data_IF_573124584235
#
_entry.id   IF_573124584235
#
_cell.length_a   1.000
_cell.length_b   1.000
_cell.length_c   1.000
_cell.angle_alpha   90.00
_cell.angle_beta   90.00
_cell.angle_gamma   90.00
#
_symmetry.space_group_name_H-M   'P 1'
#
loop_
_entity.id
_entity.type
_entity.pdbx_description
1 polymer ?
#
# COMPACT_ATOMS: atom_id res chain seq x y z
N UNK A 1 -45.88 42.62 6.30
CA UNK A 1 -45.65 41.07 5.54
C UNK A 1 -44.35 40.82 5.20
N UNK A 2 -43.34 40.58 5.49
CA UNK A 2 -42.24 40.23 5.39
C UNK A 2 -42.25 38.18 4.90
N UNK A 3 -42.13 38.35 3.67
CA UNK A 3 -41.75 36.75 2.77
C UNK A 3 -40.40 36.43 3.36
N UNK A 4 -40.06 35.14 3.95
CA UNK A 4 -39.02 34.75 3.54
C UNK A 4 -38.33 34.18 2.62
N UNK A 5 -37.84 34.27 1.84
CA UNK A 5 -36.67 33.27 0.89
C UNK A 5 -36.81 31.99 1.81
N UNK A 6 -36.42 30.93 0.28
CA UNK A 6 -36.06 29.64 1.04
C UNK A 6 -34.49 29.54 1.10
N UNK A 7 -33.75 29.30 2.62
CA UNK A 7 -32.82 28.64 2.47
C UNK A 7 -32.30 27.58 1.59
N UNK A 8 -31.24 28.30 0.95
CA UNK A 8 -30.45 27.10 0.48
C UNK A 8 -29.29 26.02 1.28
N UNK A 9 -29.70 24.99 1.75
CA UNK A 9 -29.04 24.29 2.68
C UNK A 9 -28.04 23.46 2.00
N UNK A 10 -27.66 23.56 0.75
CA UNK A 10 -26.85 22.69 -0.34
C UNK A 10 -24.97 22.80 0.82
N UNK A 11 -25.26 21.82 1.99
CA UNK A 11 -24.13 21.55 2.91
C UNK A 11 -23.66 19.86 1.90
N UNK A 12 -22.96 20.42 0.87
CA UNK A 12 -21.88 19.34 0.89
C UNK A 12 -21.83 18.32 1.75
N UNK A 13 -22.24 17.36 2.35
CA UNK A 13 -21.65 16.23 3.29
C UNK A 13 -20.41 15.76 2.41
N UNK A 14 -19.57 16.34 3.11
CA UNK A 14 -18.20 15.71 2.69
C UNK A 14 -18.40 14.51 3.98
N UNK A 15 -18.47 13.71 3.12
CA UNK A 15 -18.77 12.14 3.85
C UNK A 15 -17.18 11.73 4.64
N UNK A 16 -17.40 11.41 5.79
CA UNK A 16 -16.17 10.43 6.52
C UNK A 16 -15.83 9.62 6.02
N UNK A 17 -15.84 9.10 4.65
CA UNK A 17 -16.21 7.86 4.08
C UNK A 17 -15.15 6.85 4.68
N UNK A 18 -15.15 6.04 5.41
CA UNK A 18 -14.58 4.81 6.11
C UNK A 18 -13.63 4.21 4.76
N UNK A 19 -12.09 4.41 5.32
CA UNK A 19 -11.19 4.08 4.51
C UNK A 19 -10.89 2.55 4.64
N UNK A 20 -11.05 1.87 3.52
CA UNK A 20 -10.39 0.03 4.15
C UNK A 20 -8.86 0.23 3.72
N UNK A 21 -8.15 -0.66 4.67
CA UNK A 21 -7.19 -0.94 4.17
C UNK A 21 -6.67 -1.94 4.13
N UNK A 22 -5.88 -2.97 3.24
CA UNK A 22 -5.08 -4.75 3.40
C UNK A 22 -3.91 -4.35 3.30
N UNK A 23 -2.84 -5.05 3.95
CA UNK A 23 -1.35 -5.09 4.15
C UNK A 23 -1.71 -6.48 3.90
N UNK A 24 0.00 -6.79 3.27
CA UNK A 24 0.07 -7.99 3.08
C UNK A 24 1.56 -8.29 3.05
N UNK A 25 2.15 -9.36 3.45
CA UNK A 25 3.17 -10.12 2.88
C UNK A 25 3.25 -10.99 1.83
N UNK A 26 4.61 -11.49 0.65
CA UNK A 26 4.00 -12.49 0.35
C UNK A 26 5.65 -12.85 -0.62
N UNK A 27 6.08 -13.89 -1.13
CA UNK A 27 7.21 -14.19 -1.38
C UNK A 27 7.52 -14.30 -3.19
N UNK A 28 8.54 -13.53 -3.89
CA UNK A 28 8.20 -13.12 -5.54
C UNK A 28 8.45 -14.65 -5.51
N UNK A 29 7.93 -14.87 -6.89
CA UNK A 29 8.09 -16.28 -7.84
C UNK A 29 8.66 -16.43 -8.67
N UNK A 30 9.40 -15.40 -9.00
CA UNK A 30 10.37 -14.93 -10.40
C UNK A 30 11.86 -15.01 -9.83
N UNK A 31 12.50 -15.89 -11.11
CA UNK A 31 14.22 -15.85 -11.07
C UNK A 31 14.70 -14.21 -10.38
N UNK A 32 15.99 -14.25 -9.66
CA UNK A 32 16.48 -13.37 -8.86
C UNK A 32 16.54 -12.18 -10.24
N UNK A 33 17.56 -13.20 -11.34
CA UNK A 33 18.12 -11.97 -12.83
C UNK A 33 16.72 -11.13 -13.37
N UNK A 34 15.45 -12.09 -12.66
CA UNK A 34 14.23 -11.07 -13.66
C UNK A 34 13.11 -10.26 -12.38
N UNK A 35 13.62 -10.58 -11.22
CA UNK A 35 13.44 -9.96 -10.69
C UNK A 35 12.85 -8.35 -10.29
N UNK A 36 13.80 -7.63 -11.25
CA UNK A 36 13.95 -6.04 -11.79
C UNK A 36 12.80 -6.29 -12.56
N UNK A 37 12.96 -6.51 -13.64
CA UNK A 37 11.43 -6.42 -14.43
C UNK A 37 10.59 -6.53 -14.02
N UNK A 38 10.27 -7.94 -13.44
CA UNK A 38 9.02 -8.40 -12.79
C UNK A 38 7.74 -7.02 -12.26
N UNK A 39 9.00 -6.29 -10.88
CA UNK A 39 8.72 -4.97 -10.33
C UNK A 39 8.54 -4.19 -11.29
N UNK A 40 8.94 -4.08 -12.34
CA UNK A 40 9.16 -2.72 -13.05
C UNK A 40 7.54 -2.89 -13.60
N UNK A 41 7.60 -4.33 -14.04
CA UNK A 41 5.98 -4.73 -14.78
C UNK A 41 4.88 -4.50 -14.05
N UNK A 42 5.03 -5.03 -12.50
CA UNK A 42 3.99 -5.03 -11.78
C UNK A 42 3.67 -3.34 -11.36
N UNK A 43 4.47 -2.66 -11.14
CA UNK A 43 4.63 -1.29 -10.88
C UNK A 43 3.40 -0.89 -11.55
N UNK A 44 3.67 -0.44 -13.29
CA UNK A 44 3.54 -0.03 -14.09
C UNK A 44 1.63 -0.45 -14.46
N UNK A 45 1.44 -1.81 -14.25
CA UNK A 45 0.20 -2.33 -14.09
C UNK A 45 -0.80 -1.35 -12.86
N UNK A 46 0.01 -1.37 -12.10
CA UNK A 46 -0.71 -1.25 -10.75
C UNK A 46 -0.79 -0.15 -10.72
N UNK A 47 -0.01 0.92 -10.84
CA UNK A 47 -0.31 2.52 -11.09
C UNK A 47 -1.60 2.62 -11.68
N UNK A 48 -2.09 2.31 -13.08
CA UNK A 48 -2.91 2.49 -13.97
C UNK A 48 -4.36 2.24 -12.95
N UNK A 49 -3.94 0.44 -12.87
CA UNK A 49 -5.59 -0.47 -12.24
C UNK A 49 -5.26 0.43 -11.09
N UNK A 50 -4.68 0.69 -9.64
CA UNK A 50 -4.98 2.06 -8.43
C UNK A 50 -5.55 2.72 -8.82
N UNK A 51 -5.23 4.02 -9.78
CA UNK A 51 -5.74 5.17 -10.10
C UNK A 51 -7.44 4.98 -10.86
N UNK A 52 -7.91 4.11 -11.40
CA UNK A 52 -8.68 3.71 -11.46
C UNK A 52 -9.87 3.08 -10.64
N UNK A 53 -9.28 2.89 -9.77
CA UNK A 53 -9.95 1.94 -8.39
C UNK A 53 -10.08 3.21 -7.38
N UNK A 54 -9.27 3.85 -7.35
CA UNK A 54 -9.29 5.07 -6.33
C UNK A 54 -8.31 4.55 -4.98
N UNK A 55 -7.63 3.30 -5.36
CA UNK A 55 -6.86 3.10 -4.82
C UNK A 55 -5.73 3.97 -4.34
N UNK A 56 -4.83 3.78 -3.30
CA UNK A 56 -3.75 4.74 -3.00
C UNK A 56 -2.90 3.39 -2.47
N UNK A 57 -1.64 3.90 -1.88
CA UNK A 57 -0.63 2.74 -0.99
C UNK A 57 0.57 3.04 -1.70
N UNK A 58 1.11 1.30 -0.72
CA UNK A 58 2.91 1.72 -1.13
C UNK A 58 3.50 0.02 -1.35
N UNK A 59 4.37 -0.33 -2.34
CA UNK A 59 5.46 -1.64 -2.18
C UNK A 59 6.34 -1.61 -1.85
N UNK A 60 6.70 -2.63 -1.02
CA UNK A 60 7.99 -2.57 -0.56
C UNK A 60 8.66 -3.80 -1.40
N UNK A 61 9.60 -3.95 -1.78
CA UNK A 61 10.27 -5.18 -2.95
C UNK A 61 11.97 -5.31 -1.88
N UNK A 62 11.67 -5.91 -1.42
CA UNK A 62 13.28 -6.43 -0.48
C UNK A 62 14.53 -8.22 -1.38
N UNK A 63 13.79 -7.96 -2.51
CA UNK A 63 14.37 -8.95 -2.98
C UNK A 63 13.82 -10.90 -2.46
N UNK A 64 13.44 -10.62 -1.18
CA UNK A 64 12.95 -12.21 -0.91
C UNK A 64 11.45 -11.99 -0.49
N UNK A 65 11.38 -10.77 -0.44
CA UNK A 65 9.79 -10.34 -0.14
C UNK A 65 8.95 -9.06 -0.58
N UNK A 66 7.91 -9.21 -1.07
CA UNK A 66 6.69 -8.52 -1.40
C UNK A 66 6.11 -8.21 -0.02
N UNK A 67 6.00 -6.81 0.37
CA UNK A 67 4.73 -6.28 0.96
C UNK A 67 4.20 -5.00 0.79
N UNK A 68 3.20 -5.04 0.43
CA UNK A 68 1.86 -3.77 0.07
C UNK A 68 1.13 -3.36 1.48
N UNK A 69 0.66 -2.18 1.34
CA UNK A 69 -0.02 -1.51 2.01
C UNK A 69 -0.92 -0.83 0.72
N UNK A 70 -2.64 -1.17 0.83
CA UNK A 70 -3.29 -0.51 0.06
C UNK A 70 -4.62 -0.11 0.72
N UNK A 71 -5.01 0.83 -0.06
CA UNK A 71 -6.34 1.50 0.66
C UNK A 71 -7.33 2.31 0.10
N UNK A 72 -8.32 2.26 0.42
CA UNK A 72 -9.26 2.51 -0.43
C UNK A 72 -11.06 2.30 -0.19
N UNK A 73 -12.04 2.03 -1.10
CA UNK A 73 -13.16 1.65 -0.79
C UNK A 73 -12.79 0.32 -0.50
N UNK A 74 -13.35 -0.84 0.03
CA UNK A 74 -13.77 -1.88 0.36
C UNK A 74 -13.80 -2.81 -0.79
N UNK A 75 -14.83 -2.35 -1.80
CA UNK A 75 -15.06 -3.19 -3.18
C UNK A 75 -13.81 -2.90 -3.80
N UNK A 76 -12.90 -2.01 -3.85
CA UNK A 76 -11.63 -1.31 -4.86
C UNK A 76 -10.50 -2.51 -4.30
N UNK A 77 -10.31 -2.22 -3.19
CA UNK A 77 -9.00 -3.36 -2.19
C UNK A 77 -9.59 -4.62 -2.23
N UNK A 78 -10.83 -5.12 -2.23
CA UNK A 78 -10.94 -6.77 -2.24
C UNK A 78 -10.85 -7.11 -3.92
N UNK A 79 -11.44 -6.41 -4.60
CA UNK A 79 -11.19 -6.42 -6.05
C UNK A 79 -9.58 -6.62 -6.57
N UNK A 80 -8.44 -5.83 -6.08
CA UNK A 80 -6.96 -5.57 -6.03
C UNK A 80 -6.53 -7.56 -5.46
N UNK A 81 -7.10 -7.70 -3.96
CA UNK A 81 -6.79 -8.59 -3.07
C UNK A 81 -6.73 -9.96 -3.88
N UNK A 82 -7.90 -10.07 -4.94
CA UNK A 82 -8.11 -11.39 -5.64
C UNK A 82 -7.12 -11.02 -6.94
N UNK A 83 -7.32 -10.15 -7.68
CA UNK A 83 -6.63 -10.01 -8.52
C UNK A 83 -4.73 -10.59 -7.85
N UNK A 84 -4.09 -10.06 -7.14
CA UNK A 84 -3.15 -10.21 -6.32
C UNK A 84 -2.93 -11.79 -6.04
N UNK A 85 -3.62 -12.05 -5.54
CA UNK A 85 -3.84 -13.60 -4.99
C UNK A 85 -4.13 -14.50 -5.88
N UNK A 86 -4.23 -14.04 -7.26
CA UNK A 86 -4.08 -14.90 -8.28
C UNK A 86 -2.70 -14.67 -8.98
N UNK A 87 -2.34 -13.45 -8.89
CA UNK A 87 -0.75 -13.30 -9.55
C UNK A 87 0.38 -14.71 -9.32
N UNK A 88 0.84 -15.32 -10.86
CA UNK A 88 1.65 -15.73 -10.10
C UNK A 88 3.10 -15.42 -10.13
N UNK A 89 3.34 -14.27 -10.26
CA UNK A 89 4.70 -13.52 -9.21
C UNK A 89 4.91 -13.50 -7.78
N UNK A 90 3.54 -14.13 -7.55
CA UNK A 90 3.38 -14.03 -5.67
C UNK A 90 3.13 -15.44 -5.46
N UNK A 91 3.74 -15.99 -4.27
CA UNK A 91 3.33 -17.00 -3.37
C UNK A 91 3.08 -16.86 -2.06
N UNK A 92 2.36 -17.52 -1.53
CA UNK A 92 2.31 -17.37 -0.05
C UNK A 92 1.98 -16.25 -0.02
N UNK A 93 1.05 -15.21 -0.38
CA UNK A 93 0.28 -14.36 0.45
C UNK A 93 -0.28 -14.34 1.32
N UNK A 94 0.07 -13.63 2.65
CA UNK A 94 -0.04 -13.75 4.18
C UNK A 94 -0.82 -12.07 4.34
N UNK A 95 -2.14 -12.11 4.68
CA UNK A 95 -2.77 -11.28 5.25
C UNK A 95 -2.27 -10.51 6.48
N UNK A 96 -1.27 -9.36 6.43
CA UNK A 96 -0.81 -8.63 8.06
C UNK A 96 -2.54 -8.37 8.94
N UNK A 97 -2.44 -6.96 7.83
CA UNK A 97 -3.91 -6.28 8.41
C UNK A 97 -5.12 -6.29 7.29
N UNK A 98 -6.17 -6.56 7.64
CA UNK A 98 -7.45 -6.05 6.77
C UNK A 98 -8.61 -5.24 7.69
N UNK A 99 -9.51 -4.14 6.89
CA UNK A 99 -10.13 -3.70 7.61
C UNK A 99 -10.28 -2.54 7.80
N UNK A 100 -11.77 -1.69 8.45
CA UNK A 100 -11.61 -0.16 7.81
C UNK A 100 -10.55 0.58 8.90
N UNK A 101 -10.59 1.61 8.39
CA UNK A 101 -9.30 2.26 8.73
C UNK A 101 -9.69 4.01 8.54
N UNK A 102 -8.80 4.73 9.86
CA UNK A 102 -9.84 6.30 9.90
C UNK A 102 -9.85 7.10 8.55
N UNK A 103 -8.01 6.82 7.98
CA UNK A 103 -7.67 8.01 6.94
C UNK A 103 -7.14 7.30 6.15
N UNK A 104 -6.32 7.87 4.64
CA UNK A 104 -5.67 7.39 4.27
C UNK A 104 -4.21 7.93 4.34
N UNK A 105 -3.06 7.13 4.97
CA UNK A 105 -1.89 7.22 5.05
C UNK A 105 -1.15 7.58 3.86
N UNK A 106 -1.31 7.46 2.54
CA UNK A 106 -0.90 7.69 0.83
C UNK A 106 -1.77 8.09 0.27
N UNK A 107 -2.42 9.54 0.65
CA UNK A 107 -3.33 10.49 0.20
C UNK A 107 -3.35 10.19 -1.67
N UNK A 108 -1.91 10.66 -2.29
CA UNK A 108 -1.64 11.19 -3.25
C UNK A 108 -0.55 9.97 -4.24
N UNK A 109 -1.02 9.27 -3.84
CA UNK A 109 -0.20 8.37 -4.28
C UNK A 109 -0.78 6.65 -4.89
N UNK A 110 -1.03 6.83 -5.64
CA UNK A 110 -1.53 5.29 -6.54
C UNK A 110 -1.09 4.08 -6.43
N UNK A 111 0.69 4.28 -6.39
CA UNK A 111 1.75 3.18 -5.69
C UNK A 111 3.02 4.00 -5.51
N UNK A 112 3.25 3.88 -4.07
CA UNK A 112 4.67 4.66 -3.95
C UNK A 112 5.92 2.88 -3.79
N UNK A 113 6.80 3.04 -4.74
CA UNK A 113 7.62 1.76 -4.53
C UNK A 113 9.09 2.39 -4.16
N UNK A 114 9.49 1.12 -2.61
CA UNK A 114 10.27 1.48 -1.93
C UNK A 114 11.03 0.30 -2.71
N UNK A 115 12.62 0.93 -2.78
CA UNK A 115 13.41 -0.59 -3.17
C UNK A 115 13.96 -0.88 -1.46
N UNK A 116 14.16 -2.08 -1.16
CA UNK A 116 14.52 -2.79 0.30
C UNK A 116 15.89 -2.29 0.31
N UNK A 117 16.58 -1.93 1.58
CA UNK A 117 17.69 -2.20 1.80
C UNK A 117 17.60 -3.57 2.31
N UNK A 118 19.26 -4.19 3.38
CA UNK A 118 19.30 -4.91 3.90
C UNK A 118 18.84 -4.91 5.22
N UNK A 119 18.66 -3.45 5.72
CA UNK A 119 17.57 -3.37 7.04
C UNK A 119 16.28 -3.51 6.87
N UNK A 120 15.94 -3.16 5.80
CA UNK A 120 14.61 -3.98 5.81
C UNK A 120 14.10 -5.64 5.78
N UNK A 121 14.94 -6.30 5.14
CA UNK A 121 15.26 -7.52 4.73
C UNK A 121 14.76 -8.67 6.24
N UNK A 122 15.73 -7.65 7.31
CA UNK A 122 14.95 -8.34 8.69
C UNK A 122 14.35 -8.28 9.35
N UNK A 123 13.13 -6.91 8.93
CA UNK A 123 11.50 -7.18 9.84
C UNK A 123 10.96 -8.01 8.45
N UNK A 124 11.25 -8.32 7.02
CA UNK A 124 10.29 -8.83 6.41
C UNK A 124 10.74 -10.18 6.04
N UNK A 125 11.74 -10.58 6.46
CA UNK A 125 12.01 -12.51 5.85
C UNK A 125 11.74 -12.98 7.78
N UNK A 126 11.55 -12.41 8.54
CA UNK A 126 11.64 -12.44 9.63
C UNK A 126 9.74 -13.40 9.58
N UNK A 127 9.21 -13.01 8.75
CA UNK A 127 7.63 -12.96 8.69
C UNK A 127 7.11 -15.03 8.33
N UNK A 128 6.79 -15.66 9.23
CA UNK A 128 5.83 -16.81 8.51
C UNK A 128 5.08 -16.95 7.35
N UNK A 129 5.70 -17.01 6.16
CA UNK A 129 4.53 -17.58 5.48
C UNK A 129 3.41 -18.65 5.49
N UNK A 130 2.73 -18.10 5.10
CA UNK A 130 1.38 -19.02 4.92
C UNK A 130 0.78 -19.65 6.39
N UNK A 131 1.05 -18.93 7.28
CA UNK A 131 -0.05 -19.02 8.45
C UNK A 131 -0.49 -17.71 9.12
N UNK A 132 -1.38 -17.63 9.65
CA UNK A 132 -2.38 -16.64 10.22
C UNK A 132 -0.81 -15.69 11.17
N UNK A 133 -0.91 -14.29 11.04
CA UNK A 133 0.06 -13.83 11.29
C UNK A 133 -0.36 -13.62 13.02
N UNK A 134 -0.12 -14.45 14.00
CA UNK A 134 -0.04 -13.95 15.23
C UNK A 134 0.60 -13.54 16.33
N UNK A 135 2.13 -12.98 15.60
CA UNK A 135 2.82 -12.00 16.09
C UNK A 135 2.79 -10.93 15.81
N UNK A 136 2.07 -9.78 16.74
CA UNK A 136 1.80 -8.82 16.98
C UNK A 136 3.06 -7.32 16.63
N UNK A 137 4.02 -8.12 17.00
CA UNK A 137 5.18 -7.43 16.81
C UNK A 137 5.62 -7.42 15.74
N UNK A 138 5.86 -8.08 15.16
CA UNK A 138 5.82 -8.29 13.76
C UNK A 138 4.99 -7.57 12.47
N UNK A 139 3.92 -7.75 13.15
CA UNK A 139 2.94 -6.97 12.38
C UNK A 139 3.39 -5.30 12.25
N UNK A 140 3.22 -5.09 13.85
CA UNK A 140 3.56 -3.64 14.01
C UNK A 140 4.96 -2.80 13.46
N UNK A 141 6.03 -3.73 13.37
CA UNK A 141 7.16 -3.57 12.69
C UNK A 141 6.70 -3.09 11.26
N UNK A 142 6.14 -3.91 10.60
CA UNK A 142 5.70 -3.61 9.00
C UNK A 142 4.78 -2.25 9.00
N UNK A 143 4.14 -2.19 10.11
CA UNK A 143 2.93 -1.07 9.82
C UNK A 143 3.93 0.50 10.25
N UNK A 144 4.84 -0.01 10.82
CA UNK A 144 5.14 1.23 11.44
C UNK A 144 6.20 1.94 9.86
N UNK A 145 6.92 1.02 9.74
CA UNK A 145 7.49 1.34 7.96
C UNK A 145 6.60 1.53 7.03
N UNK A 146 5.86 1.39 7.16
CA UNK A 146 4.88 2.17 6.19
C UNK A 146 4.15 3.40 6.72
N UNK A 147 4.16 3.43 7.77
CA UNK A 147 3.89 4.75 8.28
C UNK A 147 4.75 6.29 8.01
N UNK A 148 5.96 5.49 8.28
CA UNK A 148 7.81 6.06 8.11
C UNK A 148 7.69 6.17 6.96
N UNK A 149 7.66 5.25 5.62
CA UNK A 149 7.31 5.84 4.03
C UNK A 149 6.62 6.61 3.84
N UNK A 150 5.34 6.88 4.65
CA UNK A 150 4.01 7.77 4.09
C UNK A 150 5.25 9.07 5.28
N UNK A 151 5.73 9.24 5.98
CA UNK A 151 5.85 10.50 7.33
C UNK A 151 6.83 11.00 5.68
N UNK A 152 7.87 10.39 5.68
CA UNK A 152 9.49 11.10 4.58
C UNK A 152 8.41 11.93 3.33
N UNK A 153 7.05 11.52 2.88
CA UNK A 153 6.38 12.35 1.72
C UNK A 153 7.09 13.89 1.55
N UNK A 154 7.17 14.32 2.64
CA UNK A 154 6.82 15.64 3.21
C UNK A 154 9.01 16.77 3.11
N UNK A 155 9.16 15.61 3.01
CA UNK A 155 11.05 15.80 3.51
C UNK A 155 11.47 15.92 1.87
N UNK A 156 12.32 16.93 1.57
CA UNK A 156 12.77 17.22 0.87
C UNK A 156 14.14 15.55 0.35
N UNK A 157 14.14 15.05 -0.55
CA UNK A 157 15.27 14.09 -0.50
C UNK A 157 16.71 13.89 -0.04
N UNK A 158 16.79 12.62 1.06
CA UNK A 158 17.85 12.94 2.23
C UNK A 158 17.13 12.04 3.34
N UNK A 159 16.56 11.69 3.29
CA UNK A 159 16.20 10.23 4.15
C UNK A 159 16.79 9.08 4.67
N UNK A 160 17.27 9.20 5.92
CA UNK A 160 17.78 7.94 6.43
C UNK A 160 17.74 6.47 6.02
N UNK A 161 16.92 6.27 5.63
CA UNK A 161 16.31 4.81 5.19
C UNK A 161 17.04 4.05 3.79
N UNK A 162 17.71 5.01 2.96
CA UNK A 162 18.22 4.31 1.96
C UNK A 162 17.46 4.11 0.43
N UNK A 163 16.12 4.95 0.88
CA UNK A 163 14.95 4.50 -0.09
C UNK A 163 14.96 5.15 -1.09
N UNK A 164 15.41 4.76 -2.21
CA UNK A 164 15.07 5.23 -3.36
C UNK A 164 13.46 5.51 -3.87
N UNK A 165 13.43 6.91 -4.45
CA UNK A 165 11.87 7.26 -5.14
C UNK A 165 12.52 7.60 -5.89
N UNK A 166 12.09 6.77 -7.29
CA UNK A 166 12.32 7.48 -8.62
C UNK A 166 11.70 8.25 -9.10
N UNK A 167 12.10 9.09 -9.27
CA UNK A 167 11.18 10.91 -9.74
C UNK A 167 10.13 10.47 -10.84
N UNK A 168 9.83 9.28 -11.54
CA UNK A 168 8.78 8.52 -12.14
C UNK A 168 7.73 8.24 -11.85
N UNK A 169 7.52 8.32 -9.75
CA UNK A 169 6.30 7.94 -9.61
C UNK A 169 5.78 9.06 -8.25
N UNK A 170 6.59 10.21 -8.75
CA UNK A 170 6.29 11.63 -8.23
C UNK A 170 4.86 12.22 -9.00
#
# INVERSE_FOLDING_TARGET
MRKAGPVNSNAVSRGSGTVYRWVYVSRPCVPNDQLEDAVADILSRSLSRNRSLNVTGALICSGLRFSQYLEGSRESVQTLKESISRDVRHADVTDLVEGPFSRRIFPDWSLLHARSSRYLDRFLVGAPLGSPWRDVGKVGAVLALFNELAAQRDKPTGGSLGLEIPDRYR
#
